data_IF_556160570020
#
_entry.id   IF_556160570020
#
_cell.length_a   1.000
_cell.length_b   1.000
_cell.length_c   1.000
_cell.angle_alpha   90.00
_cell.angle_beta   90.00
_cell.angle_gamma   90.00
#
_symmetry.space_group_name_H-M   'P 1'
#
loop_
_entity.id
_entity.type
_entity.pdbx_description
1 polymer ?
#
# COMPACT_ATOMS: atom_id res chain seq x y z
N UNK A 1 -32.09 -20.37 -0.26
CA UNK A 1 -30.63 -20.77 -0.84
C UNK A 1 -30.45 -19.18 -0.57
N UNK A 2 -29.74 -19.12 0.23
CA UNK A 2 -28.38 -17.73 0.32
C UNK A 2 -27.68 -17.84 -0.57
N UNK A 3 -27.70 -16.45 -1.76
CA UNK A 3 -26.84 -16.32 -2.23
C UNK A 3 -25.69 -15.70 -2.09
N UNK A 4 -24.69 -16.25 -1.24
CA UNK A 4 -23.37 -15.64 -0.68
C UNK A 4 -22.53 -15.02 -2.19
N UNK A 5 -22.67 -13.56 -2.38
CA UNK A 5 -22.27 -13.04 -3.31
C UNK A 5 -20.67 -12.87 -3.26
N UNK A 6 -20.14 -13.33 -3.95
CA UNK A 6 -18.43 -13.62 -4.15
C UNK A 6 -18.19 -12.15 -4.78
N UNK A 7 -17.07 -11.31 -3.78
CA UNK A 7 -16.55 -10.05 -4.83
C UNK A 7 -14.95 -10.19 -4.96
N UNK A 8 -14.50 -10.31 -6.20
CA UNK A 8 -13.08 -10.22 -6.47
C UNK A 8 -12.45 -9.10 -5.81
N UNK A 9 -11.07 -9.70 -4.98
CA UNK A 9 -10.18 -9.12 -4.76
C UNK A 9 -8.66 -8.99 -5.45
N UNK A 10 -8.41 -7.91 -5.63
CA UNK A 10 -7.13 -7.36 -6.39
C UNK A 10 -6.23 -6.33 -5.42
N UNK A 11 -4.69 -6.73 -5.88
CA UNK A 11 -3.69 -5.85 -5.23
C UNK A 11 -2.83 -5.20 -6.35
N UNK A 12 -3.67 -3.70 -6.58
CA UNK A 12 -2.36 -3.12 -7.14
C UNK A 12 -1.07 -2.65 -7.02
N UNK A 13 -0.07 -2.86 -7.58
CA UNK A 13 0.89 -2.39 -7.04
C UNK A 13 1.85 -1.01 -7.99
N UNK A 14 2.27 -0.54 -7.79
CA UNK A 14 2.70 0.94 -8.57
C UNK A 14 3.99 1.36 -7.52
N UNK A 15 5.54 1.15 -8.89
CA UNK A 15 6.73 1.46 -8.78
C UNK A 15 7.00 2.81 -8.58
N UNK A 16 6.91 3.74 -7.52
CA UNK A 16 6.99 5.00 -7.39
C UNK A 16 8.70 5.32 -7.88
N UNK A 17 9.39 4.64 -7.73
CA UNK A 17 10.43 5.09 -8.95
C UNK A 17 10.07 5.08 -10.30
N UNK A 18 9.47 4.59 -11.13
CA UNK A 18 8.97 4.26 -11.97
C UNK A 18 10.37 3.70 -12.96
N UNK A 19 11.13 2.43 -12.68
CA UNK A 19 12.68 1.70 -12.21
C UNK A 19 13.60 2.55 -12.10
N UNK A 20 13.94 3.99 -12.09
CA UNK A 20 15.33 4.60 -11.75
C UNK A 20 15.52 4.05 -10.62
N UNK A 21 14.86 3.34 -9.36
CA UNK A 21 15.41 2.35 -8.22
C UNK A 21 16.29 1.15 -9.09
N UNK A 22 16.29 0.84 -10.16
CA UNK A 22 16.67 -0.59 -10.41
C UNK A 22 18.11 -0.36 -11.75
N UNK A 23 17.68 1.26 -12.04
CA UNK A 23 19.17 1.53 -13.21
C UNK A 23 19.74 2.11 -12.51
N UNK A 24 19.46 2.83 -10.87
CA UNK A 24 20.73 3.23 -10.51
C UNK A 24 21.10 2.10 -8.99
N UNK A 25 20.76 1.21 -9.66
CA UNK A 25 21.17 0.00 -8.11
C UNK A 25 22.29 -0.27 -8.67
N UNK A 26 23.09 -0.01 -10.06
CA UNK A 26 23.86 -0.89 -10.80
C UNK A 26 25.67 -0.57 -10.56
N UNK A 27 25.35 0.93 -9.61
CA UNK A 27 26.70 1.99 -9.21
C UNK A 27 26.67 1.96 -7.77
N UNK A 28 27.87 1.93 -7.10
CA UNK A 28 27.88 1.27 -5.56
C UNK A 28 27.03 2.04 -4.62
N UNK A 29 26.28 3.27 -5.23
CA UNK A 29 24.89 3.53 -4.69
C UNK A 29 23.66 2.86 -4.30
N UNK A 30 23.94 1.04 -4.76
CA UNK A 30 23.18 0.38 -5.82
C UNK A 30 22.79 -0.91 -5.00
N UNK A 31 22.90 -1.32 -3.80
CA UNK A 31 22.42 -1.92 -2.50
C UNK A 31 21.48 -1.07 -2.04
N UNK A 32 21.77 0.19 -1.83
CA UNK A 32 21.03 1.67 -1.10
C UNK A 32 20.16 2.03 -1.85
N UNK A 33 19.49 1.68 -3.12
CA UNK A 33 18.88 2.21 -3.99
C UNK A 33 18.21 1.03 -4.59
N UNK A 34 18.36 -0.35 -4.49
CA UNK A 34 17.83 -1.40 -4.53
C UNK A 34 15.91 -1.57 -4.20
N UNK A 35 16.16 -0.60 -3.30
CA UNK A 35 14.72 -1.00 -2.80
C UNK A 35 13.32 -0.38 -3.95
N UNK A 36 13.49 -1.00 -4.59
CA UNK A 36 12.03 -1.47 -5.25
C UNK A 36 10.87 -1.43 -3.98
N UNK A 37 11.14 -2.23 -3.12
CA UNK A 37 10.45 -2.51 -2.21
C UNK A 37 9.61 -1.24 -1.23
N UNK A 38 10.80 -0.29 -0.62
CA UNK A 38 10.63 1.08 -0.35
C UNK A 38 9.65 2.12 -1.11
N UNK A 39 10.19 1.86 -2.59
CA UNK A 39 9.21 2.46 -3.64
C UNK A 39 8.11 1.83 -4.03
N UNK A 40 7.69 1.02 -3.01
CA UNK A 40 6.20 0.41 -3.80
C UNK A 40 5.18 1.35 -3.09
N UNK A 41 4.05 1.24 -4.13
CA UNK A 41 2.67 1.77 -3.55
C UNK A 41 1.93 0.54 -3.54
N UNK A 42 1.41 0.26 -2.32
CA UNK A 42 0.17 -0.90 -2.79
C UNK A 42 -1.23 -0.38 -2.39
N UNK A 43 -2.43 -0.80 -3.21
CA UNK A 43 -3.62 -0.16 -3.34
C UNK A 43 -4.51 -1.75 -2.99
N UNK A 44 -5.77 -2.14 -1.90
CA UNK A 44 -6.44 -3.13 -2.00
C UNK A 44 -7.98 -3.02 -3.24
N UNK A 45 -8.22 -3.57 -4.62
CA UNK A 45 -9.17 -3.61 -4.98
C UNK A 45 -10.28 -4.30 -5.34
N UNK A 46 -11.50 -3.42 -4.37
CA UNK A 46 -12.74 -4.34 -3.93
C UNK A 46 -13.83 -3.73 -3.96
N UNK A 47 -15.06 -4.07 -4.68
CA UNK A 47 -16.40 -3.39 -4.72
C UNK A 47 -16.41 -1.96 -5.67
N UNK A 48 -15.27 -2.22 -6.33
CA UNK A 48 -14.89 -1.32 -7.94
C UNK A 48 -14.20 -0.29 -7.02
N UNK A 49 -14.11 -0.34 -5.76
CA UNK A 49 -12.66 0.68 -5.62
C UNK A 49 -11.62 0.51 -5.44
N UNK A 50 -10.37 1.17 -5.11
CA UNK A 50 -9.26 0.89 -5.06
C UNK A 50 -8.74 1.74 -3.27
N UNK A 51 -8.39 0.86 -2.30
CA UNK A 51 -8.22 1.63 -1.26
C UNK A 51 -6.91 1.51 -0.85
N UNK A 52 -6.49 2.81 -0.27
CA UNK A 52 -4.88 2.38 0.15
C UNK A 52 -4.77 3.79 1.33
N UNK A 53 -3.57 2.92 2.40
CA UNK A 53 -3.52 3.92 3.28
C UNK A 53 -2.40 5.30 2.37
N UNK A 54 -3.18 6.43 2.30
CA UNK A 54 -2.14 7.92 2.46
C UNK A 54 -1.96 8.36 3.30
N UNK A 55 -0.46 8.78 3.19
CA UNK A 55 0.01 9.16 4.86
C UNK A 55 -0.36 11.13 5.07
N UNK A 56 -0.10 10.74 6.50
CA UNK A 56 -1.11 12.56 6.91
C UNK A 56 -3.00 12.69 6.60
N UNK A 57 -2.88 11.88 5.25
CA UNK A 57 -4.52 11.77 4.82
C UNK A 57 -4.92 10.38 5.49
N UNK A 58 -5.05 9.34 6.12
CA UNK A 58 -5.39 8.74 6.48
C UNK A 58 -5.75 7.49 5.45
N UNK A 59 -6.84 6.45 5.52
CA UNK A 59 -7.43 5.58 4.48
C UNK A 59 -8.43 6.20 4.16
N UNK A 60 -7.87 6.37 2.68
CA UNK A 60 -8.69 7.04 1.53
C UNK A 60 -8.62 6.02 0.50
N UNK A 61 -9.57 6.02 -0.74
CA UNK A 61 -10.08 5.77 -1.40
C UNK A 61 -10.27 6.60 -2.95
N UNK A 62 -10.26 5.39 -3.93
CA UNK A 62 -10.39 6.29 -5.24
C UNK A 62 -11.04 5.26 -6.77
N UNK A 63 -11.39 5.82 -7.91
CA UNK A 63 -11.82 4.62 -9.01
C UNK A 63 -10.01 3.32 -8.87
N UNK A 64 -10.47 2.38 -9.46
CA UNK A 64 -8.85 1.80 -9.82
C UNK A 64 -7.85 2.50 -10.79
N UNK A 65 -6.97 2.60 -9.98
CA UNK A 65 -5.63 3.25 -10.94
C UNK A 65 -6.15 4.76 -10.96
N UNK A 66 -7.20 5.46 -9.78
CA UNK A 66 -7.42 6.93 -10.44
C UNK A 66 -6.75 7.71 -9.45
N UNK A 67 -5.61 7.02 -8.97
CA UNK A 67 -3.95 7.66 -8.23
C UNK A 67 -3.46 9.10 -9.07
N UNK A 68 -2.42 9.68 -8.72
CA UNK A 68 -1.79 10.52 -9.81
C UNK A 68 -0.74 9.40 -10.26
N UNK A 69 -0.60 8.41 -9.66
CA UNK A 69 0.52 6.93 -10.07
C UNK A 69 -0.28 6.81 -11.79
N UNK A 70 -1.25 6.77 -12.10
CA UNK A 70 -2.05 6.68 -13.17
C UNK A 70 -2.20 5.06 -13.29
N UNK A 71 -2.12 3.89 -14.18
CA UNK A 71 -2.28 2.82 -13.57
C UNK A 71 -0.83 2.01 -13.08
N UNK A 72 -1.76 1.04 -12.94
CA UNK A 72 -0.98 0.14 -11.63
C UNK A 72 0.50 -0.70 -12.90
N UNK A 73 1.08 -0.62 -12.06
CA UNK A 73 2.63 -1.64 -12.74
C UNK A 73 2.50 -2.97 -12.51
N UNK A 74 1.70 -3.74 -11.99
CA UNK A 74 1.01 -4.78 -11.80
C UNK A 74 -0.39 -5.16 -10.75
N UNK A 75 -1.00 -6.18 -11.30
CA UNK A 75 -1.82 -6.56 -10.34
C UNK A 75 -2.07 -7.81 -10.01
N UNK A 76 -1.74 -8.66 -9.05
CA UNK A 76 -2.01 -9.35 -8.41
C UNK A 76 -3.49 -10.05 -7.94
N UNK A 77 -3.67 -10.72 -8.26
CA UNK A 77 -5.08 -11.48 -7.45
C UNK A 77 -5.12 -11.93 -6.44
N UNK A 78 -6.09 -11.72 -5.48
CA UNK A 78 -6.09 -11.94 -3.83
C UNK A 78 -6.73 -13.01 -3.78
N UNK A 79 -7.59 -13.55 -4.90
CA UNK A 79 -9.05 -14.03 -4.20
C UNK A 79 -10.36 -13.62 -4.91
N UNK A 80 -11.26 -14.24 -3.83
CA UNK A 80 -12.51 -13.23 -3.76
C UNK A 80 -12.92 -13.49 -2.22
N UNK A 81 -13.67 -12.80 -1.47
CA UNK A 81 -14.35 -12.40 -0.25
C UNK A 81 -15.90 -12.08 -0.49
N UNK A 82 -16.35 -12.88 0.61
CA UNK A 82 -18.50 -12.56 0.81
C UNK A 82 -18.40 -11.60 1.91
N UNK A 83 -16.86 -10.71 2.10
CA UNK A 83 -17.38 -9.40 3.14
C UNK A 83 -18.74 -8.46 2.18
N UNK A 84 -19.18 -8.21 2.64
CA UNK A 84 -20.46 -7.09 1.54
C UNK A 84 -19.24 -5.71 2.26
N UNK A 85 -20.43 -4.79 0.72
CA UNK A 85 -19.38 -3.42 0.90
C UNK A 85 -19.25 -2.59 2.63
N UNK A 86 -21.14 -2.91 3.07
CA UNK A 86 -20.94 -2.10 4.07
C UNK A 86 -20.14 -2.73 5.39
N UNK A 87 -20.22 -3.79 5.55
CA UNK A 87 -19.11 -4.22 6.30
C UNK A 87 -17.69 -3.73 6.41
N UNK A 88 -17.14 -3.62 4.91
CA UNK A 88 -15.75 -3.45 4.91
C UNK A 88 -15.70 -1.83 4.80
N UNK A 89 -16.26 -0.76 4.56
CA UNK A 89 -16.76 0.12 5.42
C UNK A 89 -16.68 0.69 6.77
N UNK A 90 -17.14 -0.28 7.31
CA UNK A 90 -17.53 -0.08 9.37
C UNK A 90 -15.64 -0.91 9.33
N UNK A 91 -15.39 -1.73 8.97
CA UNK A 91 -14.06 -2.19 9.37
C UNK A 91 -12.98 -1.53 8.99
N UNK A 92 -12.86 -0.39 8.09
CA UNK A 92 -12.34 0.49 7.31
C UNK A 92 -11.67 1.72 8.54
N UNK A 93 -13.48 2.04 8.76
CA UNK A 93 -13.62 3.57 9.20
C UNK A 93 -12.83 3.01 10.66
N UNK A 94 -13.29 1.63 11.55
CA UNK A 94 -12.33 1.63 12.92
C UNK A 94 -10.74 1.46 12.30
N UNK A 95 -10.11 0.37 11.60
CA UNK A 95 -9.08 0.90 11.23
C UNK A 95 -8.19 2.44 10.99
N UNK A 96 -9.13 3.30 10.98
CA UNK A 96 -9.12 4.62 10.24
C UNK A 96 -8.78 5.95 11.53
N UNK A 97 -9.72 5.16 12.87
CA UNK A 97 -9.40 6.01 13.76
C UNK A 97 -8.81 5.35 14.87
N UNK A 98 -8.30 4.11 14.49
CA UNK A 98 -7.46 3.19 15.46
C UNK A 98 -5.50 3.51 14.32
N UNK A 99 -5.17 2.22 14.11
CA UNK A 99 -4.17 2.04 13.61
C UNK A 99 -3.52 3.25 12.62
N UNK A 100 -4.87 3.20 11.48
CA UNK A 100 -4.29 4.01 9.93
C UNK A 100 -4.82 5.19 10.12
N UNK A 101 -4.62 6.18 11.22
CA UNK A 101 -4.65 7.37 11.12
C UNK A 101 -3.43 7.72 10.44
N UNK A 102 -3.91 9.23 9.81
CA UNK A 102 -2.93 10.07 8.69
C UNK A 102 -1.22 10.25 9.77
N UNK A 103 -1.93 10.36 11.05
CA UNK A 103 -0.79 11.15 12.02
C UNK A 103 0.10 10.14 12.18
N UNK A 104 -0.41 8.29 12.40
CA UNK A 104 0.38 7.35 12.44
C UNK A 104 1.12 6.74 11.14
N UNK A 105 1.33 7.48 10.34
CA UNK A 105 1.80 6.65 8.90
C UNK A 105 3.34 7.18 9.16
N UNK A 106 3.90 5.74 9.02
CA UNK A 106 5.17 5.54 9.06
C UNK A 106 5.58 4.47 7.84
N UNK A 107 6.86 5.46 7.37
CA UNK A 107 6.95 4.32 5.72
C UNK A 107 7.77 3.44 5.95
N UNK A 108 8.28 2.61 7.24
CA UNK A 108 8.53 1.38 7.75
C UNK A 108 7.82 0.12 8.48
N UNK A 109 7.29 0.73 9.21
CA UNK A 109 6.19 0.22 10.14
C UNK A 109 4.70 0.34 9.91
N UNK A 110 4.69 1.48 9.40
CA UNK A 110 2.79 1.50 9.21
C UNK A 110 2.40 2.11 8.09
N UNK A 111 2.76 1.79 6.57
CA UNK A 111 2.57 2.29 5.11
C UNK A 111 1.59 1.66 4.95
N UNK A 112 1.56 2.18 3.36
CA UNK A 112 -0.03 1.21 2.42
C UNK A 112 0.35 -0.28 2.26
N UNK A 113 1.53 -0.59 2.49
CA UNK A 113 1.61 -2.26 2.43
C UNK A 113 1.47 -2.78 3.16
N UNK A 114 1.97 -2.63 4.30
CA UNK A 114 1.07 -3.03 6.34
C UNK A 114 -0.42 -2.52 6.16
N UNK A 115 -0.69 -1.85 5.84
CA UNK A 115 -2.33 -1.73 5.50
C UNK A 115 -2.82 -2.86 4.39
N UNK A 116 -2.34 -2.81 3.20
CA UNK A 116 -2.51 -4.02 2.25
C UNK A 116 -2.97 -5.32 2.81
N UNK A 117 -1.30 -5.36 3.65
CA UNK A 117 -1.67 -6.64 3.89
C UNK A 117 -2.59 -7.16 4.89
N UNK A 118 -2.89 -6.08 5.66
CA UNK A 118 -4.32 -6.47 6.84
C UNK A 118 -5.40 -6.57 6.04
N UNK A 119 -5.57 -5.92 5.51
CA UNK A 119 -7.12 -5.86 4.83
C UNK A 119 -7.02 -6.90 3.54
N UNK A 120 -6.32 -7.18 2.84
CA UNK A 120 -5.71 -8.62 1.96
C UNK A 120 -6.61 -9.54 3.16
N UNK A 121 -5.76 -9.69 4.59
CA UNK A 121 -5.94 -10.89 5.11
C UNK A 121 -7.23 -11.06 5.63
N UNK A 122 -7.71 -9.27 6.07
CA UNK A 122 -9.43 -9.48 6.53
C UNK A 122 -10.17 -10.00 5.37
N UNK A 123 -9.99 -9.94 4.27
CA UNK A 123 -10.99 -10.65 2.86
C UNK A 123 -10.49 -11.33 2.48
N UNK A 124 -9.29 -12.23 2.74
CA UNK A 124 -9.60 -13.07 1.67
C UNK A 124 -9.05 -13.96 2.76
N UNK A 125 -8.61 -13.83 4.08
CA UNK A 125 -7.32 -14.91 4.98
C UNK A 125 -6.05 -14.86 4.26
N UNK A 126 -5.58 -14.10 3.07
CA UNK A 126 -3.81 -13.82 2.50
C UNK A 126 -3.36 -12.88 2.93
N UNK A 127 -2.31 -12.51 3.08
CA UNK A 127 -1.52 -11.41 3.18
C UNK A 127 -0.91 -11.07 1.89
N UNK A 128 -0.40 -9.80 1.66
CA UNK A 128 -0.24 -9.69 0.11
C UNK A 128 1.62 -10.38 -0.01
N UNK A 129 2.09 -10.25 -0.53
CA UNK A 129 3.20 -11.12 -1.43
C UNK A 129 4.60 -10.66 -0.71
N UNK A 130 5.27 -11.62 -0.02
CA UNK A 130 6.30 -10.84 1.07
C UNK A 130 7.20 -9.83 -0.01
N UNK A 131 7.41 -10.06 -0.79
CA UNK A 131 8.55 -9.26 -1.98
C UNK A 131 7.94 -7.70 -1.36
N UNK A 132 6.80 -7.90 -1.29
CA UNK A 132 6.11 -6.14 -1.01
C UNK A 132 6.32 -5.77 0.23
N UNK A 133 6.36 -6.55 1.25
CA UNK A 133 6.28 -5.94 2.44
C UNK A 133 7.70 -6.30 3.53
N UNK A 134 8.61 -7.09 2.74
CA UNK A 134 10.01 -7.29 3.07
C UNK A 134 11.00 -6.25 2.74
N UNK A 135 10.65 -4.97 3.13
CA UNK A 135 11.58 -4.07 3.53
C UNK A 135 13.05 -4.82 4.01
N UNK A 136 14.11 -4.58 3.12
CA UNK A 136 15.52 -5.34 3.18
C UNK A 136 16.09 -4.15 4.40
N UNK A 137 15.70 -5.25 5.93
CA UNK A 137 16.29 -4.96 7.32
C UNK A 137 17.59 -4.58 7.36
N UNK A 138 18.27 -5.10 6.52
CA UNK A 138 19.79 -4.73 5.67
C UNK A 138 20.35 -3.72 5.98
N UNK A 139 19.06 -2.79 5.08
CA UNK A 139 19.80 -1.69 5.03
C UNK A 139 19.51 -0.52 6.05
N UNK A 140 18.37 -1.12 6.99
CA UNK A 140 18.58 0.17 8.35
C UNK A 140 19.49 -0.50 9.36
N UNK A 141 20.37 -1.85 8.82
CA UNK A 141 21.11 -2.41 9.85
C UNK A 141 23.06 -2.04 9.44
N UNK A 142 22.47 -0.89 8.55
CA UNK A 142 23.98 -0.29 7.91
C UNK A 142 23.98 0.91 8.51
N UNK A 143 25.63 1.60 8.83
CA UNK A 143 25.53 2.84 9.34
C UNK A 143 25.07 3.87 8.29
N UNK A 144 25.27 3.94 7.24
CA UNK A 144 24.23 5.16 6.26
C UNK A 144 22.67 4.90 6.58
N UNK A 145 22.08 3.58 6.42
CA UNK A 145 20.64 3.13 6.53
C UNK A 145 20.04 4.14 8.38
N UNK A 146 21.05 3.64 9.15
CA UNK A 146 20.94 4.48 10.49
C UNK A 146 21.67 5.67 10.80
N UNK A 147 22.34 6.63 9.50
CA UNK A 147 22.75 7.91 9.71
C UNK A 147 20.89 8.83 9.08
N UNK A 148 20.52 8.01 7.93
CA UNK A 148 19.13 8.25 7.07
C UNK A 148 17.87 8.32 7.87
N UNK A 149 18.18 7.40 8.62
CA UNK A 149 16.71 6.87 9.29
C UNK A 149 15.63 8.15 10.20
N UNK A 150 16.17 9.60 10.72
CA UNK A 150 15.14 10.64 11.13
C UNK A 150 14.92 11.26 9.69
N UNK A 151 15.68 10.92 8.83
CA UNK A 151 14.87 11.50 7.34
C UNK A 151 14.09 10.84 6.68
N UNK A 152 13.95 9.30 6.79
CA UNK A 152 13.28 8.53 6.39
C UNK A 152 12.09 8.05 6.87
N UNK A 153 12.54 8.43 8.60
CA UNK A 153 11.06 8.46 9.04
C UNK A 153 9.83 9.84 9.20
N UNK A 154 10.94 10.78 8.74
CA UNK A 154 9.70 12.00 8.13
C UNK A 154 9.29 12.08 6.80
N UNK A 155 9.07 10.92 6.16
CA UNK A 155 8.52 11.03 5.26
C UNK A 155 7.42 10.00 4.76
N UNK A 156 6.55 10.70 3.93
CA UNK A 156 5.00 10.57 3.95
C UNK A 156 4.64 10.41 2.74
N UNK A 157 4.32 9.00 1.98
CA UNK A 157 3.52 8.99 0.98
C UNK A 157 2.29 9.34 0.86
N UNK A 158 2.13 9.92 -0.72
CA UNK A 158 0.69 10.66 -0.74
C UNK A 158 0.71 10.53 -2.35
N UNK A 159 -0.27 8.90 -2.71
CA UNK A 159 -0.12 9.39 -4.27
C UNK A 159 -1.24 10.42 -4.82
N UNK A 160 -2.03 10.71 -3.73
CA UNK A 160 -3.20 11.65 -4.36
C UNK A 160 -4.32 10.93 -5.13
N UNK A 161 -5.40 11.72 -5.01
CA UNK A 161 -6.84 10.76 -5.78
C UNK A 161 -7.48 11.60 -6.10
N UNK A 162 -8.15 11.67 -7.11
CA UNK A 162 -9.29 12.24 -8.00
C UNK A 162 -10.59 11.53 -6.90
N UNK A 163 -10.84 12.45 -6.18
CA UNK A 163 -11.88 11.55 -5.56
C UNK A 163 -13.17 12.03 -6.22
N UNK A 164 -13.56 11.20 -7.17
CA UNK A 164 -14.62 11.50 -8.08
C UNK A 164 -16.46 11.81 -6.84
N UNK A 165 -16.01 11.67 -5.66
CA UNK A 165 -17.47 11.80 -5.17
C UNK A 165 -17.47 13.51 -4.71
N UNK A 166 -17.35 14.38 -5.13
CA UNK A 166 -17.52 15.89 -4.70
C UNK A 166 -18.38 16.60 -5.54
N UNK A 167 -19.68 16.23 -6.17
CA UNK A 167 -20.83 16.89 -6.35
C UNK A 167 -22.32 16.18 -5.41
#
# INVERSE_FOLDING_TARGET
MDQTDSYPVKLYVYDLSRGMARQLSASMLGEFLTNSVMTQHTGVVVHGKEHYFGGSTGITNCPPGGTLLGPPDSVVDMGSTEVPEDLFKEYLTSLGESKYRGANYNLFENNCNTFSSEVAQFLTGRKIPSYITDLPSDILATPFGQALRPFLDSMVINPGGNNLAGQ
#
